data_IF_488155416429
#
_entry.id   IF_488155416429
#
_cell.length_a   1.000
_cell.length_b   1.000
_cell.length_c   1.000
_cell.angle_alpha   90.00
_cell.angle_beta   90.00
_cell.angle_gamma   90.00
#
_symmetry.space_group_name_H-M   'P 1'
#
loop_
_entity.id
_entity.type
_entity.pdbx_description
1 polymer ?
#
# COMPACT_ATOMS: atom_id res chain seq x y z
N UNK A 1 -32.86 20.60 14.92
CA UNK A 1 -31.59 20.52 14.37
C UNK A 1 -30.55 20.60 13.26
N UNK A 2 -31.37 20.32 11.95
CA UNK A 2 -30.61 20.61 10.81
C UNK A 2 -29.94 22.12 10.02
N UNK A 3 -31.03 23.19 11.15
CA UNK A 3 -30.94 24.69 10.68
C UNK A 3 -29.58 25.36 11.31
N UNK A 4 -29.34 24.84 12.39
CA UNK A 4 -27.79 25.28 13.24
C UNK A 4 -26.82 25.14 12.36
N UNK A 5 -26.43 23.53 11.49
CA UNK A 5 -25.36 23.42 11.23
C UNK A 5 -25.10 24.12 9.60
N UNK A 6 -25.98 24.74 9.04
CA UNK A 6 -26.01 25.39 7.88
C UNK A 6 -25.54 26.55 7.89
N UNK A 7 -26.06 27.20 9.45
CA UNK A 7 -25.46 28.69 9.90
C UNK A 7 -24.14 28.41 10.17
N UNK A 8 -24.12 27.58 10.78
CA UNK A 8 -21.93 27.59 10.52
C UNK A 8 -21.33 27.32 9.31
N UNK A 9 -21.59 26.94 8.33
CA UNK A 9 -21.19 26.64 7.58
C UNK A 9 -21.15 27.99 6.24
N UNK A 10 -22.34 28.84 6.42
CA UNK A 10 -22.38 30.33 5.83
C UNK A 10 -21.52 31.11 6.67
N UNK A 11 -21.45 30.61 7.86
CA UNK A 11 -20.34 31.94 8.68
C UNK A 11 -19.26 31.67 8.82
N UNK A 12 -18.66 30.53 7.79
CA UNK A 12 -17.14 30.11 7.90
C UNK A 12 -16.77 30.62 6.43
N UNK A 13 -18.03 30.79 5.55
CA UNK A 13 -17.45 30.76 4.21
C UNK A 13 -17.47 32.59 4.09
N UNK A 14 -17.64 33.61 5.18
CA UNK A 14 -17.82 34.78 5.26
C UNK A 14 -16.46 35.44 5.80
N UNK A 15 -16.22 34.65 6.66
CA UNK A 15 -15.06 34.85 7.66
C UNK A 15 -13.71 34.26 6.80
N UNK A 16 -13.79 33.45 5.59
CA UNK A 16 -12.95 32.90 4.86
C UNK A 16 -12.61 33.93 3.64
N UNK A 17 -13.89 34.55 3.49
CA UNK A 17 -13.50 35.55 1.84
C UNK A 17 -13.19 37.12 2.36
N UNK A 18 -12.61 37.16 3.57
CA UNK A 18 -12.20 38.79 3.78
C UNK A 18 -10.79 38.55 4.30
N UNK A 19 -10.13 37.66 4.33
CA UNK A 19 -9.03 37.90 4.50
C UNK A 19 -7.81 37.47 3.41
N UNK A 20 -7.99 37.09 2.23
CA UNK A 20 -7.80 37.05 0.88
C UNK A 20 -7.83 38.19 -0.27
N UNK A 21 -7.00 39.04 0.22
CA UNK A 21 -6.36 40.00 -0.53
C UNK A 21 -4.82 40.47 0.26
N UNK A 22 -3.77 39.70 -0.41
CA UNK A 22 -2.62 39.34 -0.21
C UNK A 22 -2.05 38.41 0.41
N UNK A 23 -1.45 37.97 -0.62
CA UNK A 23 -0.25 36.57 -0.22
C UNK A 23 -0.06 35.42 -0.79
N UNK A 24 0.80 34.80 -1.52
CA UNK A 24 1.25 33.85 -2.60
C UNK A 24 0.29 32.51 -3.31
N UNK A 25 0.42 32.33 -4.25
CA UNK A 25 -0.43 31.53 -4.76
C UNK A 25 -0.31 29.97 -4.39
N UNK A 26 0.86 29.60 -3.71
CA UNK A 26 1.62 28.18 -3.25
C UNK A 26 0.43 28.06 -1.83
N UNK A 27 0.40 29.02 -0.84
CA UNK A 27 -0.14 28.74 0.34
C UNK A 27 -1.78 28.64 0.14
N UNK A 28 -2.22 29.38 -0.79
CA UNK A 28 -3.51 29.04 -1.71
C UNK A 28 -3.83 28.06 -1.56
N UNK A 29 -3.12 27.40 -2.40
CA UNK A 29 -3.69 25.49 -2.94
C UNK A 29 -3.98 24.65 -1.28
N UNK A 30 -2.36 24.90 -0.31
CA UNK A 30 -2.40 24.34 0.50
C UNK A 30 -3.39 23.77 1.68
N UNK A 31 -4.00 25.44 1.90
CA UNK A 31 -5.43 25.89 2.30
C UNK A 31 -6.06 25.40 1.74
N UNK A 32 -6.94 25.60 0.60
CA UNK A 32 -7.74 24.79 -0.05
C UNK A 32 -8.20 23.02 0.35
N UNK A 33 -6.96 22.73 0.17
CA UNK A 33 -6.46 21.40 -0.06
C UNK A 33 -6.89 20.83 1.83
N UNK A 34 -6.73 21.45 2.33
CA UNK A 34 -6.69 21.07 3.67
C UNK A 34 -8.74 21.52 3.98
N UNK A 35 -8.82 22.24 3.77
CA UNK A 35 -10.53 22.23 3.95
C UNK A 35 -11.41 21.99 3.10
N UNK A 36 -10.95 20.67 1.75
CA UNK A 36 -11.18 19.69 1.13
C UNK A 36 -11.14 18.29 2.35
N UNK A 37 -9.72 18.11 2.53
CA UNK A 37 -9.83 16.99 3.72
C UNK A 37 -10.97 17.08 4.65
N UNK A 38 -11.08 18.34 5.45
CA UNK A 38 -11.29 18.34 6.93
C UNK A 38 -13.33 17.99 6.25
N UNK A 39 -13.69 18.40 4.88
CA UNK A 39 -14.93 18.34 4.89
C UNK A 39 -15.03 16.78 4.41
N UNK A 40 -14.20 16.08 4.21
CA UNK A 40 -14.26 14.47 3.98
C UNK A 40 -14.40 13.98 5.07
N UNK A 41 -13.54 14.10 5.86
CA UNK A 41 -13.32 13.63 7.04
C UNK A 41 -14.89 13.55 7.76
N UNK A 42 -15.59 15.53 8.12
CA UNK A 42 -16.78 15.50 8.35
C UNK A 42 -18.08 14.38 8.08
N UNK A 43 -17.94 14.23 6.27
CA UNK A 43 -18.56 13.52 5.51
C UNK A 43 -18.69 11.97 6.02
N UNK A 44 -17.53 11.33 6.08
CA UNK A 44 -17.41 9.98 6.82
C UNK A 44 -17.88 9.97 8.11
N UNK A 45 -17.67 10.70 9.04
CA UNK A 45 -17.99 10.56 9.87
C UNK A 45 -19.73 11.22 10.16
N UNK A 46 -20.45 11.74 8.96
CA UNK A 46 -21.73 11.81 9.14
C UNK A 46 -22.38 10.44 8.58
N UNK A 47 -21.63 9.82 7.90
CA UNK A 47 -21.74 8.62 7.13
C UNK A 47 -21.90 7.59 8.28
N UNK A 48 -21.04 6.69 9.31
CA UNK A 48 -20.52 6.32 9.90
C UNK A 48 -21.88 7.01 11.13
N UNK A 49 -22.40 7.88 11.18
CA UNK A 49 -23.32 7.95 12.59
C UNK A 49 -24.67 7.76 11.70
N UNK A 50 -24.72 7.75 10.81
CA UNK A 50 -26.35 7.35 10.40
C UNK A 50 -26.40 6.05 9.94
N UNK A 51 -25.14 5.11 10.06
CA UNK A 51 -24.71 3.46 9.72
C UNK A 51 -25.12 3.03 11.11
N UNK A 52 -24.64 3.73 12.11
CA UNK A 52 -24.80 3.04 13.54
C UNK A 52 -26.32 3.19 13.91
N UNK A 53 -26.85 4.71 13.53
CA UNK A 53 -28.58 4.62 13.76
C UNK A 53 -29.23 3.75 12.71
N UNK A 54 -29.03 3.68 11.83
CA UNK A 54 -29.72 2.29 11.19
C UNK A 54 -29.23 0.95 11.83
N UNK A 55 -27.97 0.42 12.15
CA UNK A 55 -28.05 -0.93 12.52
C UNK A 55 -28.77 -0.89 13.89
N UNK A 56 -28.92 0.23 14.85
CA UNK A 56 -29.63 0.52 16.12
C UNK A 56 -31.48 0.12 15.86
N UNK A 57 -31.65 0.82 14.92
CA UNK A 57 -33.51 0.85 14.53
C UNK A 57 -33.35 -0.75 14.04
N UNK A 58 -32.67 -1.13 13.21
CA UNK A 58 -32.94 -2.54 12.88
C UNK A 58 -33.13 -3.42 13.80
N UNK A 59 -31.67 -4.10 14.86
CA UNK A 59 -32.22 -4.46 15.79
C UNK A 59 -33.46 -4.02 17.34
N UNK A 60 -33.93 -3.00 17.00
CA UNK A 60 -35.17 -2.18 17.91
C UNK A 60 -36.02 -3.38 17.17
N UNK A 61 -36.37 -3.03 15.69
CA UNK A 61 -37.20 -3.48 15.31
C UNK A 61 -37.73 -5.28 14.90
N UNK A 62 -35.95 -5.91 14.94
CA UNK A 62 -36.15 -7.51 14.78
C UNK A 62 -36.30 -7.85 16.40
N UNK A 63 -35.99 -7.09 17.55
CA UNK A 63 -36.72 -7.22 19.17
C UNK A 63 -38.11 -6.96 19.21
N UNK A 64 -39.09 -6.19 18.15
CA UNK A 64 -40.65 -5.98 18.16
C UNK A 64 -41.51 -6.64 17.60
N UNK A 65 -40.40 -7.43 16.40
CA UNK A 65 -40.96 -8.87 16.34
C UNK A 65 -40.92 -9.93 16.38
N UNK A 66 -40.01 -10.09 17.17
CA UNK A 66 -39.57 -11.36 18.53
C UNK A 66 -40.73 -11.24 19.75
N UNK A 67 -40.81 -10.24 19.99
CA UNK A 67 -41.86 -9.87 21.09
C UNK A 67 -43.59 -10.25 20.91
N UNK A 68 -43.77 -10.26 19.45
CA UNK A 68 -45.47 -10.17 19.05
C UNK A 68 -45.65 -11.69 18.47
N UNK A 69 -46.32 -12.73 19.44
CA UNK A 69 -46.91 -13.82 18.90
C UNK A 69 -47.73 -13.70 18.23
N UNK A 70 -47.44 -12.76 16.41
CA UNK A 70 -48.29 -12.82 15.82
C UNK A 70 -48.24 -13.41 14.13
N UNK A 71 -48.95 -14.41 13.98
CA UNK A 71 -49.03 -15.05 12.86
C UNK A 71 -50.27 -14.93 12.00
N UNK A 72 -50.03 -14.27 10.82
CA UNK A 72 -51.32 -13.75 9.97
C UNK A 72 -51.02 -15.02 8.71
N UNK A 73 -52.55 -15.35 8.79
CA UNK A 73 -53.04 -16.19 7.73
C UNK A 73 -52.72 -15.41 5.63
N UNK A 74 -51.96 -16.64 5.07
CA UNK A 74 -53.00 -16.28 3.79
C UNK A 74 -52.61 -15.07 2.99
N UNK A 75 -51.58 -14.64 2.69
CA UNK A 75 -51.73 -13.91 1.27
C UNK A 75 -50.54 -14.62 0.05
N UNK A 76 -51.40 -14.86 -0.70
CA UNK A 76 -51.23 -15.77 -1.80
C UNK A 76 -49.79 -14.56 -2.55
N UNK A 77 -48.32 -14.92 -2.56
CA UNK A 77 -47.59 -14.59 -2.73
C UNK A 77 -46.90 -14.92 -4.07
N UNK A 78 -47.37 -14.22 -5.41
CA UNK A 78 -46.70 -14.18 -6.64
C UNK A 78 -45.15 -14.54 -6.47
N UNK A 79 -44.75 -16.22 -7.48
CA UNK A 79 -43.38 -16.51 -7.41
C UNK A 79 -42.14 -16.21 -7.70
N UNK A 80 -42.83 -14.52 -8.12
CA UNK A 80 -41.90 -13.95 -9.54
C UNK A 80 -40.68 -13.15 -8.13
N UNK A 81 -41.23 -12.59 -7.19
CA UNK A 81 -39.90 -12.05 -6.40
C UNK A 81 -39.00 -12.29 -5.49
N UNK A 82 -38.70 -13.61 -4.93
CA UNK A 82 -38.09 -14.48 -4.78
C UNK A 82 -36.20 -15.12 -5.07
N UNK A 83 -36.21 -14.24 -6.33
CA UNK A 83 -34.67 -14.42 -6.80
C UNK A 83 -34.20 -13.02 -6.66
N UNK A 84 -34.39 -12.01 -5.98
CA UNK A 84 -33.31 -10.70 -5.61
C UNK A 84 -32.94 -10.40 -4.38
N UNK A 85 -32.98 -11.48 -3.25
CA UNK A 85 -32.94 -11.34 -1.49
C UNK A 85 -32.31 -12.06 -0.68
N UNK A 86 -31.55 -13.45 -1.62
CA UNK A 86 -30.52 -13.50 -0.44
C UNK A 86 -29.17 -14.03 -1.10
N UNK A 87 -28.81 -12.80 -1.80
CA UNK A 87 -27.35 -12.45 -2.13
C UNK A 87 -26.89 -11.23 -0.49
N UNK A 88 -27.56 -11.91 0.29
CA UNK A 88 -26.96 -12.06 1.93
C UNK A 88 -25.29 -12.70 1.61
N UNK A 89 -24.87 -11.86 1.55
CA UNK A 89 -23.52 -11.62 1.88
C UNK A 89 -23.29 -13.24 2.72
N UNK A 90 -22.50 -14.06 1.87
CA UNK A 90 -22.00 -15.39 2.15
C UNK A 90 -20.44 -14.35 1.85
N UNK A 91 -20.05 -13.51 3.10
CA UNK A 91 -18.83 -13.79 3.19
C UNK A 91 -18.04 -15.31 3.25
N UNK A 92 -17.74 -15.30 1.76
CA UNK A 92 -17.27 -16.91 1.40
C UNK A 92 -15.77 -16.47 2.27
N UNK A 93 -15.20 -17.37 3.69
CA UNK A 93 -14.51 -16.99 4.31
C UNK A 93 -13.18 -17.88 3.47
N UNK A 94 -12.67 -16.65 2.61
CA UNK A 94 -11.85 -17.22 1.72
C UNK A 94 -10.63 -17.38 3.38
N UNK A 95 -10.12 -18.14 2.35
CA UNK A 95 -8.90 -18.99 3.77
C UNK A 95 -8.06 -17.70 4.00
N UNK A 96 -7.69 -17.27 4.62
CA UNK A 96 -6.66 -16.44 5.26
C UNK A 96 -5.55 -17.10 4.70
N UNK A 97 -5.03 -15.79 4.43
CA UNK A 97 -3.58 -16.32 3.56
C UNK A 97 -2.40 -15.94 4.56
N UNK A 98 -1.90 -16.99 5.32
CA UNK A 98 -0.78 -16.26 6.15
C UNK A 98 0.57 -16.54 5.85
N UNK A 99 1.05 -14.85 6.31
CA UNK A 99 2.13 -14.10 5.67
C UNK A 99 3.16 -13.39 6.69
N UNK A 100 3.74 -14.22 6.64
CA UNK A 100 5.15 -14.36 7.72
C UNK A 100 6.00 -12.82 7.22
N UNK A 101 6.37 -11.91 8.01
CA UNK A 101 6.85 -10.61 6.86
C UNK A 101 7.50 -9.93 8.48
N UNK A 102 7.93 -8.57 8.19
CA UNK A 102 8.52 -7.90 9.13
C UNK A 102 7.74 -6.83 8.27
N UNK A 103 7.76 -5.77 9.26
CA UNK A 103 7.07 -4.36 8.35
C UNK A 103 7.87 -3.38 7.58
N UNK A 104 9.19 -3.47 8.48
CA UNK A 104 10.26 -2.57 7.70
C UNK A 104 10.84 -3.26 6.15
N UNK A 105 10.41 -4.53 6.23
CA UNK A 105 11.31 -5.45 4.86
C UNK A 105 10.48 -4.55 4.03
N UNK A 106 11.44 -3.99 2.84
CA UNK A 106 10.88 -3.78 1.52
C UNK A 106 9.82 -4.82 0.87
N UNK A 107 10.39 -5.91 0.37
CA UNK A 107 9.65 -6.93 -0.09
C UNK A 107 8.53 -7.34 0.59
N UNK A 108 8.53 -7.02 2.06
CA UNK A 108 7.22 -7.38 2.34
C UNK A 108 5.65 -6.16 2.45
N UNK A 109 6.66 -4.92 2.65
CA UNK A 109 5.59 -3.63 1.98
C UNK A 109 4.95 -4.04 0.62
N UNK A 110 5.64 -4.62 -0.29
CA UNK A 110 5.25 -4.83 -1.65
C UNK A 110 4.35 -5.67 -1.61
N UNK A 111 4.03 -6.83 -1.19
CA UNK A 111 3.16 -8.12 -0.75
C UNK A 111 1.67 -7.34 -0.12
N UNK A 112 2.15 -6.33 1.02
CA UNK A 112 0.94 -5.89 1.28
C UNK A 112 0.41 -5.06 0.58
N UNK A 113 1.19 -4.05 -0.39
CA UNK A 113 0.52 -2.93 -1.59
C UNK A 113 -0.22 -4.23 -2.50
N UNK A 114 0.14 -4.77 -2.84
CA UNK A 114 -0.31 -5.84 -3.86
C UNK A 114 -1.67 -6.36 -3.74
N UNK A 115 -1.81 -7.08 -2.42
CA UNK A 115 -2.73 -7.75 -1.48
C UNK A 115 -3.99 -6.73 -1.52
N UNK A 116 -3.21 -5.17 -0.95
CA UNK A 116 -4.56 -4.34 -0.68
C UNK A 116 -5.40 -4.03 -2.02
N UNK A 117 -4.62 -3.69 -3.37
CA UNK A 117 -4.73 -3.48 -3.97
C UNK A 117 -5.91 -4.44 -4.91
N UNK A 118 -5.75 -5.53 -4.55
CA UNK A 118 -6.49 -7.01 -5.47
C UNK A 118 -7.60 -7.36 -4.55
N UNK A 119 -8.08 -6.83 -2.97
CA UNK A 119 -8.68 -7.35 -2.22
C UNK A 119 -8.20 -8.39 -1.54
N UNK A 120 -7.35 -9.11 -1.49
CA UNK A 120 -6.76 -9.94 -0.63
C UNK A 120 -6.07 -9.55 1.00
N UNK A 121 -7.20 -10.56 1.93
CA UNK A 121 -6.96 -10.49 3.35
C UNK A 121 -5.57 -11.17 3.80
N UNK A 122 -4.57 -10.89 4.06
CA UNK A 122 -3.55 -11.24 4.92
C UNK A 122 -4.06 -11.56 6.45
N UNK A 123 -3.45 -13.01 6.84
CA UNK A 123 -3.33 -12.82 8.18
C UNK A 123 -1.99 -12.61 8.77
N UNK A 124 -1.39 -11.43 9.17
CA UNK A 124 -0.09 -11.39 9.63
C UNK A 124 0.54 -11.52 10.62
N UNK A 125 1.91 -12.39 10.33
CA UNK A 125 2.76 -12.81 11.47
C UNK A 125 4.22 -12.54 11.22
N UNK A 126 4.07 -11.46 12.28
CA UNK A 126 5.12 -10.62 12.55
C UNK A 126 6.12 -11.54 12.87
N UNK A 127 7.75 -11.57 12.42
CA UNK A 127 8.88 -11.67 12.88
C UNK A 127 9.79 -10.52 13.11
N UNK A 128 10.35 -11.09 14.46
CA UNK A 128 11.57 -9.84 14.67
C UNK A 128 13.12 -10.67 14.06
N UNK A 129 13.56 -9.89 13.27
CA UNK A 129 14.83 -10.12 12.71
C UNK A 129 15.91 -10.23 13.50
N UNK A 130 16.03 -8.60 14.11
CA UNK A 130 17.01 -8.33 14.44
C UNK A 130 16.61 -9.44 15.98
N UNK A 131 15.80 -9.89 16.88
CA UNK A 131 15.80 -11.18 17.69
C UNK A 131 15.90 -12.22 17.05
N UNK A 132 15.92 -12.80 16.29
CA UNK A 132 16.68 -13.73 15.50
C UNK A 132 15.45 -14.88 15.60
N UNK A 133 14.06 -14.45 14.96
CA UNK A 133 12.73 -15.18 15.17
C UNK A 133 13.24 -16.29 13.93
N UNK A 134 13.19 -15.42 12.44
CA UNK A 134 13.68 -16.10 11.47
C UNK A 134 14.73 -17.55 11.42
N UNK A 135 15.53 -17.73 12.72
CA UNK A 135 16.24 -18.57 12.87
C UNK A 135 15.84 -19.46 13.71
N UNK A 136 15.00 -19.71 14.51
CA UNK A 136 14.19 -20.17 15.03
C UNK A 136 13.69 -21.94 14.36
N UNK A 137 14.06 -23.17 14.98
CA UNK A 137 13.84 -24.31 14.43
C UNK A 137 12.04 -24.40 13.78
N UNK A 138 11.21 -24.26 14.28
CA UNK A 138 9.92 -24.13 13.95
C UNK A 138 9.84 -23.15 12.61
N UNK A 139 10.24 -22.07 12.59
CA UNK A 139 10.61 -21.03 11.26
C UNK A 139 11.42 -21.80 10.03
N UNK A 140 12.79 -22.60 10.37
CA UNK A 140 13.30 -23.07 9.49
C UNK A 140 12.33 -24.33 8.77
N UNK A 141 12.43 -25.02 9.62
CA UNK A 141 11.35 -26.44 9.16
C UNK A 141 10.35 -25.60 8.35
N UNK A 142 9.84 -24.26 8.37
CA UNK A 142 8.40 -23.94 7.10
C UNK A 142 9.17 -23.27 6.33
N UNK A 143 10.42 -22.58 6.14
CA UNK A 143 10.83 -21.85 4.98
C UNK A 143 12.16 -21.98 5.20
N UNK A 144 12.88 -23.33 4.65
CA UNK A 144 14.14 -23.52 5.16
C UNK A 144 15.76 -22.10 4.69
N UNK A 145 14.80 -21.00 3.76
CA UNK A 145 15.77 -20.23 3.15
C UNK A 145 15.58 -18.91 4.39
N UNK A 146 14.81 -19.49 5.88
CA UNK A 146 14.79 -18.46 6.79
C UNK A 146 14.69 -17.26 6.05
N UNK A 147 14.07 -16.67 5.43
CA UNK A 147 13.41 -15.52 5.04
C UNK A 147 11.91 -14.88 5.06
N UNK A 148 12.30 -13.40 4.64
CA UNK A 148 10.55 -12.83 4.50
C UNK A 148 10.92 -12.22 3.48
N UNK A 149 9.27 -12.06 2.80
CA UNK A 149 8.19 -12.57 3.13
C UNK A 149 8.32 -13.96 2.73
N UNK A 150 7.20 -14.53 3.55
CA UNK A 150 6.86 -16.29 2.92
C UNK A 150 5.21 -16.30 3.23
N UNK A 151 4.44 -17.04 2.58
CA UNK A 151 3.18 -17.16 2.59
C UNK A 151 2.78 -18.72 2.83
N UNK A 152 1.25 -19.26 3.43
CA UNK A 152 0.88 -19.98 3.16
C UNK A 152 -0.40 -20.19 2.82
N UNK A 153 -0.72 -20.44 1.64
CA UNK A 153 -2.46 -20.92 1.08
C UNK A 153 -2.70 -22.00 0.69
N UNK A 154 -3.60 -22.05 1.57
CA UNK A 154 -4.08 -23.84 1.81
C UNK A 154 -2.41 -24.48 1.63
N UNK A 155 -2.60 -25.46 0.81
CA UNK A 155 -1.24 -26.49 0.52
C UNK A 155 -0.09 -25.88 0.17
N UNK A 156 -0.19 -24.67 -0.50
CA UNK A 156 0.65 -23.39 -1.56
C UNK A 156 1.88 -23.26 0.19
N UNK A 157 3.09 -23.50 -0.02
CA UNK A 157 3.89 -22.78 0.39
C UNK A 157 5.19 -21.92 -0.38
N UNK A 158 5.27 -20.43 -0.20
CA UNK A 158 5.59 -19.60 -0.84
C UNK A 158 6.47 -18.49 -0.24
N UNK A 159 8.04 -18.61 -0.57
CA UNK A 159 8.82 -17.56 -0.53
C UNK A 159 9.14 -16.64 -1.89
N UNK A 160 10.05 -15.87 -1.75
CA UNK A 160 10.32 -14.79 -2.96
C UNK A 160 8.92 -13.61 -3.10
N UNK A 161 9.58 -12.42 -3.14
CA UNK A 161 8.38 -11.80 -2.80
C UNK A 161 7.79 -11.31 -4.43
N UNK A 162 8.58 -11.22 -5.41
CA UNK A 162 8.18 -11.23 -6.83
C UNK A 162 7.39 -12.51 -7.21
N UNK A 163 7.85 -13.55 -6.43
CA UNK A 163 6.58 -14.67 -6.98
C UNK A 163 5.56 -14.81 -6.18
N UNK A 164 5.74 -14.84 -4.92
CA UNK A 164 3.53 -13.98 -4.29
C UNK A 164 3.57 -12.94 -5.19
N UNK A 165 3.66 -11.87 -5.16
CA UNK A 165 3.16 -10.78 -6.56
C UNK A 165 2.51 -11.07 -7.68
N UNK A 166 3.08 -12.04 -7.99
CA UNK A 166 2.68 -12.70 -9.27
C UNK A 166 1.64 -14.07 -9.20
N UNK A 167 1.87 -14.53 -7.91
CA UNK A 167 0.97 -15.37 -7.67
C UNK A 167 -0.24 -15.02 -7.32
N UNK A 168 -0.40 -13.90 -6.20
CA UNK A 168 -1.73 -12.98 -5.81
C UNK A 168 -2.51 -12.64 -6.90
N UNK A 169 -1.99 -11.88 -8.18
CA UNK A 169 -2.41 -11.54 -8.75
C UNK A 169 -3.14 -12.73 -9.72
N UNK A 170 -2.19 -13.93 -10.30
CA UNK A 170 -2.88 -14.23 -11.19
C UNK A 170 -3.96 -15.60 -10.29
N UNK A 171 -3.96 -15.93 -9.21
CA UNK A 171 -5.30 -16.35 -8.37
C UNK A 171 -6.38 -16.22 -8.13
N UNK A 172 -6.14 -14.69 -7.57
CA UNK A 172 -7.45 -13.90 -6.55
C UNK A 172 -7.46 -12.87 -7.89
N UNK A 173 -7.39 -12.11 -8.48
CA UNK A 173 -7.34 -11.10 -9.65
C UNK A 173 -7.16 -11.66 -10.78
N UNK A 174 -7.12 -12.62 -11.84
CA UNK A 174 -6.43 -13.11 -13.44
C UNK A 174 -6.70 -11.72 -13.88
N UNK A 175 -5.72 -11.64 -14.96
CA UNK A 175 -5.71 -10.42 -16.22
C UNK A 175 -6.02 -9.17 -15.50
N UNK A 176 -5.99 -9.00 -14.05
CA UNK A 176 -5.96 -7.49 -13.77
C UNK A 176 -4.53 -6.65 -14.40
N UNK A 177 -4.89 -4.89 -14.65
CA UNK A 177 -3.20 -4.30 -14.72
C UNK A 177 -2.15 -4.39 -14.07
N UNK A 178 -2.24 -4.87 -12.82
CA UNK A 178 -1.14 -5.08 -12.11
C UNK A 178 -0.01 -5.98 -12.53
N UNK A 179 -0.85 -7.22 -13.14
CA UNK A 179 -0.21 -8.40 -13.91
C UNK A 179 -0.95 -9.16 -15.18
N UNK A 180 -1.32 -8.40 -16.60
CA UNK A 180 -1.83 -8.23 -17.25
C UNK A 180 -1.45 -10.01 -18.42
N UNK A 181 -2.15 -10.47 -18.62
CA UNK A 181 -2.25 -12.32 -19.74
C UNK A 181 -1.26 -11.49 -21.09
N UNK A 182 -1.73 -10.56 -21.21
CA UNK A 182 -0.66 -10.12 -22.32
C UNK A 182 0.50 -10.53 -22.27
N UNK A 183 1.15 -11.56 -23.50
CA UNK A 183 2.73 -11.86 -23.26
C UNK A 183 3.75 -10.63 -23.19
N UNK A 184 3.35 -9.39 -24.31
CA UNK A 184 4.78 -8.46 -24.26
C UNK A 184 4.47 -7.47 -23.20
N UNK A 185 3.40 -7.15 -22.75
CA UNK A 185 3.09 -6.57 -21.74
C UNK A 185 3.51 -7.59 -19.96
N UNK A 186 3.00 -8.28 -20.15
CA UNK A 186 4.22 -9.77 -18.76
C UNK A 186 5.70 -9.76 -19.11
N UNK A 187 6.08 -9.78 -20.37
CA UNK A 187 7.28 -9.91 -21.08
C UNK A 187 8.17 -8.48 -20.08
N UNK A 188 7.08 -7.74 -20.50
CA UNK A 188 8.21 -6.18 -20.12
C UNK A 188 8.02 -6.23 -19.08
N UNK A 189 6.69 -6.11 -18.09
CA UNK A 189 7.20 -6.24 -16.32
C UNK A 189 7.78 -7.17 -15.62
N UNK A 190 8.17 -8.88 -16.51
CA UNK A 190 9.18 -9.42 -15.89
C UNK A 190 10.19 -8.99 -15.66
N UNK A 191 10.87 -8.54 -17.32
CA UNK A 191 12.24 -7.83 -17.38
C UNK A 191 12.61 -7.15 -16.17
N UNK A 192 11.59 -6.10 -15.54
CA UNK A 192 11.71 -5.31 -14.30
C UNK A 192 12.26 -5.64 -13.41
N UNK A 193 10.95 -7.00 -12.92
CA UNK A 193 11.08 -7.91 -11.82
C UNK A 193 12.90 -8.41 -11.76
N UNK A 194 12.83 -9.35 -12.69
CA UNK A 194 14.45 -9.57 -13.12
C UNK A 194 15.37 -8.51 -12.65
N UNK A 195 15.31 -7.27 -13.67
CA UNK A 195 16.65 -6.35 -13.55
C UNK A 195 16.33 -6.37 -11.66
N UNK A 196 15.47 -5.76 -11.20
CA UNK A 196 15.05 -5.15 -9.80
C UNK A 196 16.00 -6.12 -9.13
N UNK A 197 15.65 -7.36 -8.90
CA UNK A 197 15.99 -8.39 -7.77
C UNK A 197 17.81 -8.81 -8.36
N UNK A 198 18.24 -8.96 -9.86
CA UNK A 198 19.30 -8.89 -10.45
C UNK A 198 20.36 -8.33 -10.14
N UNK A 199 19.88 -6.92 -10.43
CA UNK A 199 20.67 -6.08 -10.32
C UNK A 199 20.64 -4.64 -8.86
N UNK A 200 19.40 -4.33 -8.97
CA UNK A 200 18.91 -2.75 -8.03
C UNK A 200 18.77 -3.82 -6.73
N UNK A 201 18.47 -4.92 -6.82
CA UNK A 201 18.56 -4.98 -5.07
C UNK A 201 19.44 -5.56 -4.55
N UNK A 202 20.47 -6.45 -5.04
CA UNK A 202 21.78 -6.56 -4.55
C UNK A 202 22.60 -5.81 -4.36
N UNK A 203 22.82 -4.47 -4.88
CA UNK A 203 23.91 -3.36 -5.07
C UNK A 203 23.09 -2.47 -3.89
N UNK A 204 21.99 -2.39 -3.89
CA UNK A 204 21.43 -1.45 -2.60
C UNK A 204 21.71 -2.24 -1.51
N UNK A 205 21.24 -3.38 -1.54
CA UNK A 205 21.64 -4.65 0.36
C UNK A 205 23.00 -4.45 0.37
N UNK A 206 24.02 -4.82 -0.51
CA UNK A 206 25.25 -4.56 -0.20
C UNK A 206 25.88 -3.30 0.85
N UNK A 207 25.40 -2.06 0.33
CA UNK A 207 24.93 -0.99 0.41
C UNK A 207 24.27 -0.50 1.96
N UNK A 208 22.82 -0.67 1.87
CA UNK A 208 22.21 -0.63 2.58
C UNK A 208 22.46 -1.22 4.42
N UNK A 209 22.47 -2.70 3.88
CA UNK A 209 22.21 -3.98 5.13
C UNK A 209 23.26 -3.66 6.01
N UNK A 210 24.57 -3.03 5.57
CA UNK A 210 25.56 -2.88 6.82
C UNK A 210 25.35 -1.91 7.68
N UNK A 211 24.70 -0.91 7.44
CA UNK A 211 23.81 0.18 7.63
C UNK A 211 23.04 0.19 8.98
N UNK A 212 21.92 -0.94 8.17
CA UNK A 212 21.12 -1.04 8.96
C UNK A 212 21.14 -1.62 10.17
N UNK A 213 22.13 -2.98 9.87
CA UNK A 213 22.12 -4.00 11.02
C UNK A 213 23.43 -3.41 11.97
N UNK A 214 23.78 -1.96 11.83
CA UNK A 214 24.51 -1.12 12.33
C UNK A 214 26.08 -1.68 12.33
N UNK A 215 26.46 -2.57 11.41
CA UNK A 215 27.46 -3.04 10.92
C UNK A 215 28.85 -1.95 10.49
N UNK A 216 28.22 -1.07 9.83
CA UNK A 216 28.89 0.11 9.67
C UNK A 216 28.18 1.64 9.53
N UNK A 217 28.85 2.79 9.86
CA UNK A 217 28.22 3.87 10.39
C UNK A 217 28.08 4.85 8.88
N UNK A 218 29.22 4.55 7.92
CA UNK A 218 29.40 5.55 6.81
C UNK A 218 29.11 4.72 5.38
N UNK A 219 28.36 4.38 4.45
CA UNK A 219 28.53 4.55 3.16
C UNK A 219 29.81 4.21 2.17
N UNK A 220 29.46 2.79 2.44
CA UNK A 220 31.10 2.23 1.24
C UNK A 220 30.58 2.65 0.26
N UNK A 221 32.26 3.66 -0.25
CA UNK A 221 32.17 4.20 -1.81
C UNK A 221 31.74 3.53 -2.98
N UNK A 222 32.85 1.99 -2.76
CA UNK A 222 32.71 1.00 -4.03
C UNK A 222 30.73 0.82 -4.51
N UNK A 223 30.73 0.17 -2.74
CA UNK A 223 29.14 -0.21 -2.98
C UNK A 223 28.18 0.85 -3.52
N UNK A 224 28.11 1.87 -3.00
CA UNK A 224 27.61 3.33 -3.48
C UNK A 224 27.56 3.18 -4.81
N UNK A 225 28.74 3.32 -5.55
CA UNK A 225 29.08 3.56 -6.71
C UNK A 225 27.85 2.07 -7.50
N UNK A 226 28.06 1.03 -6.99
CA UNK A 226 27.56 0.23 -8.08
C UNK A 226 25.85 0.05 -7.88
N UNK A 227 25.63 0.63 -6.19
CA UNK A 227 24.22 1.31 -6.57
C UNK A 227 23.71 2.37 -6.99
N UNK A 228 24.36 2.99 -7.53
CA UNK A 228 23.68 4.62 -8.37
C UNK A 228 23.94 4.01 -9.54
N UNK A 229 25.38 3.20 -10.13
CA UNK A 229 25.30 2.62 -11.46
C UNK A 229 24.03 1.77 -11.96
N UNK A 230 23.25 1.30 -10.83
CA UNK A 230 21.82 0.25 -10.87
C UNK A 230 21.02 1.47 -11.13
N UNK A 231 20.64 2.34 -10.47
CA UNK A 231 20.16 3.32 -10.66
C UNK A 231 20.10 4.25 -12.19
N UNK A 232 21.19 4.90 -12.47
CA UNK A 232 21.30 5.29 -13.62
C UNK A 232 20.93 4.54 -14.98
N UNK A 233 20.28 3.39 -15.17
CA UNK A 233 19.80 2.84 -16.13
C UNK A 233 18.19 2.96 -15.98
N UNK A 234 17.90 2.72 -14.67
CA UNK A 234 16.84 3.18 -14.37
C UNK A 234 15.83 4.79 -14.60
N UNK A 235 17.20 6.07 -14.34
CA UNK A 235 16.72 6.94 -14.50
C UNK A 235 16.74 7.50 -15.69
N UNK A 236 17.97 6.78 -16.90
CA UNK A 236 17.82 7.42 -18.04
C UNK A 236 17.17 6.63 -18.81
N UNK A 237 16.32 5.11 -18.25
CA UNK A 237 14.70 4.66 -18.98
C UNK A 237 13.23 5.40 -18.72
N UNK A 238 13.43 5.87 -17.45
CA UNK A 238 11.93 6.92 -17.33
C UNK A 238 12.45 8.32 -18.01
N UNK A 239 13.21 9.04 -18.69
CA UNK A 239 13.73 9.47 -19.31
C UNK A 239 13.34 9.49 -20.54
N UNK A 240 13.49 7.99 -20.82
CA UNK A 240 13.92 7.93 -22.57
C UNK A 240 12.74 7.77 -23.09
N UNK A 241 11.55 8.00 -22.42
CA UNK A 241 9.70 7.22 -22.82
C UNK A 241 9.42 8.34 -23.55
N UNK A 242 10.35 8.29 -24.58
CA UNK A 242 9.05 9.25 -25.97
C UNK A 242 7.76 9.92 -26.18
N UNK A 243 7.68 10.56 -25.36
CA UNK A 243 6.24 11.25 -25.43
C UNK A 243 4.83 10.85 -24.26
N UNK A 244 5.63 9.95 -23.74
CA UNK A 244 4.42 9.53 -22.49
C UNK A 244 4.24 9.96 -21.28
N UNK A 245 3.29 10.69 -20.66
CA UNK A 245 3.48 11.88 -19.89
C UNK A 245 3.38 11.43 -18.56
N UNK A 246 3.21 9.94 -17.96
CA UNK A 246 3.28 9.36 -16.61
C UNK A 246 4.03 7.83 -17.10
N UNK A 247 5.63 8.17 -17.20
CA UNK A 247 6.42 6.98 -17.91
C UNK A 247 6.18 6.13 -16.09
N UNK A 248 6.11 4.76 -15.97
CA UNK A 248 5.89 3.58 -15.30
C UNK A 248 7.04 2.36 -15.77
N UNK A 249 7.55 2.16 -15.18
CA UNK A 249 8.23 0.32 -15.13
C UNK A 249 7.56 -0.68 -15.39
N UNK A 250 7.66 -1.52 -16.91
CA UNK A 250 7.12 -2.46 -16.81
C UNK A 250 5.78 -2.24 -18.07
N UNK A 251 4.86 -1.21 -17.88
CA UNK A 251 3.53 -0.85 -19.05
C UNK A 251 3.62 0.11 -19.13
N UNK A 252 4.86 0.97 -19.01
CA UNK A 252 4.33 2.69 -19.87
C UNK A 252 3.61 3.72 -18.63
N UNK A 253 2.43 3.85 -18.65
CA UNK A 253 1.23 4.98 -18.11
C UNK A 253 0.75 3.76 -17.24
N UNK A 254 0.39 2.36 -17.25
CA UNK A 254 -0.07 1.37 -16.64
C UNK A 254 0.50 0.68 -15.63
N UNK A 255 0.61 1.67 -13.99
CA UNK A 255 0.88 0.69 -12.80
C UNK A 255 1.00 -0.58 -12.62
N UNK A 256 2.16 -1.34 -12.42
CA UNK A 256 2.18 -2.59 -12.41
C UNK A 256 2.83 -3.33 -10.56
N UNK A 257 3.04 -4.66 -10.88
CA UNK A 257 3.94 -5.55 -9.65
C UNK A 257 5.43 -4.68 -9.89
N UNK A 258 6.06 -4.64 -11.09
CA UNK A 258 7.37 -4.51 -11.11
C UNK A 258 7.08 -3.00 -10.28
N UNK A 259 6.21 -1.64 -10.94
CA UNK A 259 6.55 -0.47 -10.03
C UNK A 259 6.27 -0.45 -8.28
N UNK A 260 5.29 -1.46 -8.11
CA UNK A 260 4.85 -1.85 -6.69
C UNK A 260 6.20 -2.36 -5.94
N UNK A 261 6.66 -3.24 -6.53
CA UNK A 261 8.20 -3.58 -6.20
C UNK A 261 9.38 -3.12 -5.47
N UNK A 262 9.70 -2.45 -7.35
CA UNK A 262 10.76 -1.11 -7.26
C UNK A 262 10.80 0.26 -6.36
N UNK A 263 8.98 0.58 -6.23
CA UNK A 263 9.00 1.83 -4.91
C UNK A 263 9.19 1.26 -3.76
N UNK A 264 9.01 0.15 -3.27
CA UNK A 264 8.91 -0.34 -1.97
C UNK A 264 10.66 -0.39 -1.76
N UNK A 265 11.27 -0.64 -2.55
CA UNK A 265 13.08 -0.86 -2.30
C UNK A 265 13.59 0.41 -2.13
N UNK A 266 13.02 1.30 -3.57
CA UNK A 266 13.58 2.89 -3.83
C UNK A 266 13.30 3.48 -2.28
N UNK A 267 12.15 3.16 -1.80
CA UNK A 267 11.83 4.00 -0.59
C UNK A 267 12.78 3.91 0.54
N UNK A 268 13.27 2.73 0.76
CA UNK A 268 14.82 2.56 2.14
C UNK A 268 15.71 3.66 1.57
N UNK A 269 16.18 3.23 0.33
CA UNK A 269 17.13 4.04 0.12
C UNK A 269 17.12 5.59 0.64
N UNK A 270 15.83 6.11 0.15
CA UNK A 270 15.38 7.76 -0.02
C UNK A 270 15.12 7.83 1.83
N UNK A 271 14.92 7.26 2.41
CA UNK A 271 14.77 7.02 4.06
C UNK A 271 16.11 7.61 4.29
N UNK A 272 16.91 7.13 3.69
CA UNK A 272 18.56 7.29 4.58
C UNK A 272 18.91 8.53 3.90
N UNK A 273 17.90 9.31 2.79
CA UNK A 273 18.40 10.64 2.16
C UNK A 273 17.37 11.70 3.30
N UNK A 274 16.72 11.08 4.02
CA UNK A 274 15.99 12.38 5.15
C UNK A 274 16.76 12.20 6.25
N UNK A 275 16.95 11.16 6.64
CA UNK A 275 17.31 11.02 8.27
C UNK A 275 19.60 11.47 8.22
N UNK A 276 20.40 10.59 6.85
CA UNK A 276 21.37 10.70 6.85
C UNK A 276 21.74 11.99 5.54
N UNK A 277 23.52 12.16 5.62
CA UNK A 277 23.94 12.52 4.32
C UNK A 277 23.59 11.66 2.94
N UNK A 278 22.65 11.40 2.46
CA UNK A 278 22.69 10.51 1.51
C UNK A 278 21.56 11.25 0.14
N UNK A 279 22.78 11.63 -0.55
CA UNK A 279 21.64 12.21 -2.15
C UNK A 279 21.30 11.40 -3.22
N UNK A 280 20.38 11.90 -3.56
CA UNK A 280 20.47 11.04 -4.88
C UNK A 280 19.64 11.92 -5.78
N UNK A 281 19.60 13.68 -5.53
CA UNK A 281 18.94 14.23 -6.59
C UNK A 281 19.50 14.47 -7.98
N UNK A 282 20.95 13.58 -8.03
CA UNK A 282 20.82 13.49 -9.62
C UNK A 282 20.04 12.65 -10.53
N UNK A 283 19.24 11.62 -9.68
CA UNK A 283 18.04 10.62 -10.29
C UNK A 283 16.71 11.61 -10.16
N UNK A 284 16.71 12.63 -11.41
CA UNK A 284 15.47 13.22 -11.15
C UNK A 284 14.02 12.53 -11.83
N UNK A 285 14.42 12.03 -13.27
CA UNK A 285 13.70 11.20 -13.87
C UNK A 285 12.95 10.18 -12.17
N UNK A 286 13.70 9.45 -12.00
CA UNK A 286 13.47 8.15 -10.96
C UNK A 286 12.95 8.96 -9.55
N UNK A 287 13.28 9.82 -9.32
CA UNK A 287 12.62 10.59 -7.95
C UNK A 287 11.35 11.20 -8.15
N UNK A 288 10.91 11.92 -9.78
CA UNK A 288 9.70 11.77 -10.19
C UNK A 288 9.17 10.61 -9.92
N UNK A 289 9.32 9.70 -10.86
CA UNK A 289 9.09 8.09 -10.82
C UNK A 289 8.30 7.63 -9.69
N UNK A 290 9.19 7.72 -8.14
CA UNK A 290 8.49 7.29 -7.27
C UNK A 290 7.63 8.26 -6.70
N UNK A 291 7.77 9.35 -6.55
CA UNK A 291 6.18 10.42 -6.30
C UNK A 291 5.06 10.42 -7.01
N UNK A 292 5.22 9.61 -8.30
CA UNK A 292 4.07 9.49 -9.11
C UNK A 292 3.60 7.60 -8.76
N UNK A 293 4.09 6.82 -8.53
CA UNK A 293 3.70 5.22 -7.73
C UNK A 293 3.28 5.76 -6.89
N UNK A 294 3.71 6.55 -5.52
CA UNK A 294 3.31 6.88 -4.10
C UNK A 294 1.88 7.49 -4.23
N UNK A 295 1.46 7.94 -5.12
CA UNK A 295 0.17 9.36 -5.65
C UNK A 295 -0.76 8.01 -6.70
N UNK A 296 -0.44 6.52 -6.95
CA UNK A 296 -1.24 6.28 -7.70
C UNK A 296 -1.93 4.57 -7.02
N UNK A 297 -0.84 4.56 -5.86
CA UNK A 297 -1.32 3.17 -4.93
C UNK A 297 -2.11 3.60 -4.30
N UNK A 298 -3.69 3.19 -4.28
CA UNK A 298 -4.10 3.75 -2.74
C UNK A 298 -3.49 3.20 -1.72
N UNK A 299 -4.03 3.79 -0.42
CA UNK A 299 -3.39 4.10 0.68
C UNK A 299 -2.11 3.69 0.76
N UNK A 300 -1.36 4.41 0.09
CA UNK A 300 0.31 3.98 0.03
C UNK A 300 0.90 4.36 1.76
N UNK A 301 0.23 5.26 2.24
CA UNK A 301 0.57 5.80 3.23
C UNK A 301 0.59 4.39 4.48
N UNK A 302 -0.64 4.19 4.40
CA UNK A 302 -1.01 2.63 5.59
C UNK A 302 0.01 1.58 5.29
N UNK A 303 0.11 1.33 4.12
CA UNK A 303 0.92 0.50 3.97
C UNK A 303 2.20 0.24 3.77
N UNK A 304 2.83 1.52 3.73
CA UNK A 304 4.13 1.84 3.37
C UNK A 304 4.61 3.39 4.66
N UNK A 305 4.04 3.95 4.53
CA UNK A 305 4.64 5.67 5.79
C UNK A 305 4.95 5.16 7.10
N UNK A 306 3.70 4.51 7.57
CA UNK A 306 4.19 4.13 8.86
C UNK A 306 5.21 3.35 9.33
N UNK A 307 5.50 2.34 8.45
CA UNK A 307 6.69 1.77 8.35
C UNK A 307 8.27 2.36 7.86
N UNK A 308 7.80 2.73 7.16
CA UNK A 308 9.14 3.83 6.39
C UNK A 308 9.34 5.18 7.82
N UNK A 309 8.48 5.26 8.78
CA UNK A 309 8.65 6.47 9.88
C UNK A 309 9.61 5.53 11.13
N UNK A 310 9.23 4.16 11.53
CA UNK A 310 10.18 3.48 12.07
C UNK A 310 11.35 3.03 11.49
N UNK A 311 11.38 2.50 10.35
CA UNK A 311 12.95 2.76 9.92
C UNK A 311 13.56 4.07 9.95
N UNK A 312 13.01 5.16 9.38
CA UNK A 312 13.85 6.34 9.92
C UNK A 312 14.48 6.35 11.42
N UNK A 313 13.25 6.23 12.12
CA UNK A 313 13.61 6.00 14.17
C UNK A 313 14.67 5.23 13.89
N UNK A 314 14.20 4.10 14.04
CA UNK A 314 15.85 2.71 13.55
C UNK A 314 17.05 3.48 13.15
N UNK A 315 17.07 3.48 12.27
CA UNK A 315 18.40 4.71 11.54
C UNK A 315 18.96 5.26 12.32
N UNK A 316 18.34 6.41 12.72
CA UNK A 316 18.62 7.43 14.16
C UNK A 316 19.15 6.73 15.16
N UNK A 317 18.59 5.80 15.81
CA UNK A 317 19.01 4.97 16.74
C UNK A 317 20.44 4.52 16.94
N UNK A 318 20.63 4.02 15.60
CA UNK A 318 21.72 3.08 15.29
C UNK A 318 22.96 3.60 15.12
N UNK A 319 22.80 5.17 14.91
CA UNK A 319 24.08 5.88 14.33
C UNK A 319 24.20 7.11 15.56
N UNK A 320 23.54 6.89 16.11
CA UNK A 320 23.61 8.16 17.38
C UNK A 320 23.33 9.65 17.28
N UNK A 321 21.91 9.78 16.82
CA UNK A 321 21.63 11.08 16.45
C UNK A 321 20.51 11.00 17.22
#
# INVERSE_FOLDING_TARGET
>A
RSTRARESITALETTTTTRFHTTDSANAQVIRMQASNERKVLLIRSSNRHEKKATTLEQHMERKLRASNYFPPTVSVCSICFHQSLAARTHSIMPTIQFYHTPQSPPCRAIEMVAGMIGVELDKRPLDLLAGDHLSDDYIKLNPLHTVPFIIDGELKLGESRAIMMYLVNKYKPDDPLYPMDPNKRASIDEHLFYEIGTVYPAQNALLQPMVLGGAKEFDREKERAYRDSLRYLDRRLGDYGGTKFPLVGCGDQLTIADISLVALLDLALDYSTVRDYDLSEFNNLLAYVERVRLTIPNYNEFNNIHRENIRQFIRSRHGD
#
